data_IF_165669213677
#
_entry.id   IF_165669213677
#
_cell.length_a   1.000
_cell.length_b   1.000
_cell.length_c   1.000
_cell.angle_alpha   90.00
_cell.angle_beta   90.00
_cell.angle_gamma   90.00
#
_symmetry.space_group_name_H-M   'P 1'
#
loop_
_entity.id
_entity.type
_entity.pdbx_description
1 polymer ?
#
# COMPACT_ATOMS: atom_id res chain seq x y z
N UNK A 1 45.97 -40.95 -4.31
CA UNK A 1 45.47 -39.55 -4.32
C UNK A 1 43.73 -39.94 -4.54
N UNK A 2 42.90 -39.24 -3.43
CA UNK A 2 41.38 -38.99 -3.69
C UNK A 2 41.24 -37.84 -4.13
N UNK A 3 40.64 -37.48 -5.13
CA UNK A 3 40.40 -36.08 -6.29
C UNK A 3 38.52 -36.08 -5.28
N UNK A 4 37.63 -35.16 -4.53
CA UNK A 4 36.54 -35.09 -4.66
C UNK A 4 36.57 -34.54 -5.28
N UNK A 5 35.20 -34.53 -6.55
CA UNK A 5 34.71 -33.47 -7.14
C UNK A 5 33.46 -32.57 -6.43
N UNK A 6 33.66 -31.43 -6.41
CA UNK A 6 32.83 -30.63 -5.66
C UNK A 6 31.58 -30.44 -6.79
N UNK A 7 30.43 -30.90 -6.57
CA UNK A 7 29.55 -30.87 -7.44
C UNK A 7 28.49 -29.29 -7.26
N UNK A 8 29.28 -28.48 -8.58
CA UNK A 8 28.31 -27.45 -8.11
C UNK A 8 26.76 -27.38 -9.02
N UNK A 9 25.93 -27.56 -7.74
CA UNK A 9 24.60 -27.59 -8.36
C UNK A 9 24.21 -25.88 -8.58
N UNK A 10 23.99 -25.68 -9.83
CA UNK A 10 23.34 -24.19 -10.40
C UNK A 10 21.97 -23.94 -10.14
N UNK A 11 21.62 -23.11 -8.86
CA UNK A 11 20.30 -22.97 -8.74
C UNK A 11 19.92 -22.48 -10.02
N UNK A 12 18.92 -22.83 -10.58
CA UNK A 12 18.12 -21.62 -11.88
C UNK A 12 17.41 -20.78 -11.19
N UNK A 13 17.73 -19.42 -11.26
CA UNK A 13 17.13 -18.49 -10.58
C UNK A 13 15.69 -18.19 -11.56
N UNK A 14 14.82 -19.36 -11.52
CA UNK A 14 13.37 -18.82 -12.76
C UNK A 14 13.14 -17.34 -12.25
N UNK A 15 13.38 -16.25 -13.15
CA UNK A 15 12.32 -15.56 -13.01
C UNK A 15 10.82 -15.74 -13.26
N UNK A 16 10.25 -15.10 -11.86
CA UNK A 16 8.76 -15.14 -12.33
C UNK A 16 8.53 -13.89 -13.16
N UNK A 17 7.58 -14.18 -13.70
CA UNK A 17 7.19 -13.31 -15.09
C UNK A 17 5.87 -12.51 -14.30
N UNK A 18 6.53 -11.18 -15.10
CA UNK A 18 4.97 -10.13 -14.20
C UNK A 18 3.50 -10.65 -14.22
N UNK A 19 3.17 -11.74 -15.46
CA UNK A 19 2.23 -12.26 -15.48
C UNK A 19 1.53 -13.34 -14.20
N UNK A 20 3.03 -13.95 -13.43
CA UNK A 20 2.28 -14.76 -12.24
C UNK A 20 1.92 -13.51 -10.71
N UNK A 21 2.51 -12.65 -10.86
CA UNK A 21 2.22 -11.47 -9.77
C UNK A 21 0.78 -10.53 -10.18
N UNK A 22 0.04 -11.38 -11.12
CA UNK A 22 -1.57 -10.65 -11.52
C UNK A 22 -2.41 -11.58 -11.84
N UNK A 23 -3.53 -11.32 -11.20
CA UNK A 23 -5.01 -12.06 -11.68
C UNK A 23 -5.12 -11.36 -12.99
N UNK A 24 -4.70 -11.97 -14.25
CA UNK A 24 -5.04 -11.60 -15.46
C UNK A 24 -6.32 -11.72 -15.90
N UNK A 25 -7.61 -12.28 -15.35
CA UNK A 25 -8.79 -12.06 -16.08
C UNK A 25 -9.39 -10.33 -15.46
N UNK A 26 -8.64 -10.05 -14.56
CA UNK A 26 -9.03 -8.88 -13.51
C UNK A 26 -7.89 -7.81 -13.45
N UNK A 27 -6.97 -7.53 -13.77
CA UNK A 27 -5.80 -6.42 -14.20
C UNK A 27 -6.17 -6.22 -15.15
N UNK A 28 -7.09 -5.95 -16.37
CA UNK A 28 -6.99 -5.17 -17.09
C UNK A 28 -7.14 -3.59 -16.94
N UNK A 29 -7.19 -2.61 -17.97
CA UNK A 29 -7.66 -1.25 -18.26
C UNK A 29 -8.62 -1.15 -17.50
N UNK A 30 -8.93 0.08 -16.25
CA UNK A 30 -10.31 0.38 -15.80
C UNK A 30 -11.18 0.76 -16.84
N UNK A 31 -12.49 0.17 -16.72
CA UNK A 31 -13.59 0.05 -17.48
C UNK A 31 -14.26 2.16 -17.16
N UNK A 32 -15.09 2.17 -18.07
CA UNK A 32 -15.18 4.03 -17.53
C UNK A 32 -16.27 4.03 -16.96
N UNK A 33 -17.36 2.31 -16.59
CA UNK A 33 -18.71 2.83 -15.77
C UNK A 33 -18.29 1.60 -14.82
N UNK A 34 -16.83 1.81 -14.47
CA UNK A 34 -16.17 0.45 -13.10
C UNK A 34 -16.76 1.14 -11.85
N UNK A 35 -17.46 0.63 -10.96
CA UNK A 35 -17.92 0.68 -9.49
C UNK A 35 -16.67 1.30 -8.84
N UNK A 36 -16.47 2.35 -8.12
CA UNK A 36 -15.19 2.96 -7.53
C UNK A 36 -15.54 2.53 -6.01
N UNK A 37 -14.76 2.53 -4.87
CA UNK A 37 -14.01 2.90 -3.54
C UNK A 37 -13.85 3.92 -3.88
N UNK A 38 -15.04 4.80 -2.71
CA UNK A 38 -15.22 6.10 -2.29
C UNK A 38 -14.79 6.80 -0.66
N UNK A 39 -14.37 7.72 -0.66
CA UNK A 39 -13.82 8.08 0.85
C UNK A 39 -15.33 8.28 1.76
N UNK A 40 -16.25 8.63 1.28
CA UNK A 40 -17.85 8.33 1.82
C UNK A 40 -18.18 6.79 2.07
N UNK A 41 -17.16 6.10 1.73
CA UNK A 41 -17.90 4.87 2.13
C UNK A 41 -17.68 4.70 3.46
N UNK A 42 -16.94 5.36 4.23
CA UNK A 42 -15.83 5.25 5.13
C UNK A 42 -16.23 6.35 6.52
N UNK A 43 -15.82 6.84 7.22
CA UNK A 43 -16.22 7.60 8.70
C UNK A 43 -14.72 7.27 9.30
N UNK A 44 -14.37 8.65 10.03
CA UNK A 44 -13.76 8.95 11.14
C UNK A 44 -14.37 8.08 12.48
N UNK A 45 -13.48 7.50 13.32
CA UNK A 45 -13.94 6.89 14.86
C UNK A 45 -14.55 5.73 14.11
N UNK A 46 -14.21 4.71 13.68
CA UNK A 46 -14.94 3.60 12.95
C UNK A 46 -14.41 2.52 14.66
N UNK A 47 -15.21 1.49 14.66
CA UNK A 47 -15.16 1.12 16.27
C UNK A 47 -14.26 -0.68 14.61
N UNK A 48 -13.57 -1.31 15.87
CA UNK A 48 -13.02 -2.53 15.07
C UNK A 48 -14.29 -3.58 14.16
N UNK A 49 -14.84 -3.59 14.85
CA UNK A 49 -15.73 -5.05 14.08
C UNK A 49 -16.05 -3.97 13.16
N UNK A 50 -16.99 -2.39 13.03
CA UNK A 50 -16.90 -2.00 12.19
C UNK A 50 -15.69 -1.76 10.64
N UNK A 51 -14.94 -1.60 11.04
CA UNK A 51 -13.72 -1.79 9.88
C UNK A 51 -13.52 -3.26 9.58
N UNK A 52 -13.77 -3.84 10.32
CA UNK A 52 -13.98 -5.55 10.21
C UNK A 52 -15.33 -6.00 9.11
N UNK A 53 -16.14 -5.37 9.29
CA UNK A 53 -17.52 -5.41 8.72
C UNK A 53 -17.58 -5.00 6.92
N UNK A 54 -17.12 -3.03 7.13
CA UNK A 54 -16.67 -2.39 6.38
C UNK A 54 -15.86 -3.32 5.06
N UNK A 55 -15.10 -3.74 5.46
CA UNK A 55 -13.66 -4.61 4.87
C UNK A 55 -14.78 -5.75 3.89
N UNK A 56 -15.06 -6.56 4.52
CA UNK A 56 -16.60 -7.72 3.83
C UNK A 56 -17.09 -7.31 2.92
N UNK A 57 -17.87 -5.77 3.30
CA UNK A 57 -18.86 -4.77 2.48
C UNK A 57 -17.69 -4.94 0.86
N UNK A 58 -16.84 -4.06 1.55
CA UNK A 58 -15.96 -3.69 0.29
C UNK A 58 -15.83 -4.41 -0.82
N UNK A 59 -15.09 -5.45 -0.01
CA UNK A 59 -14.49 -6.97 -0.91
C UNK A 59 -15.44 -7.30 -1.52
N UNK A 60 -16.29 -7.44 -1.26
CA UNK A 60 -17.67 -8.27 -2.21
C UNK A 60 -18.50 -7.40 -3.52
N UNK A 61 -18.47 -6.10 -2.94
CA UNK A 61 -19.13 -4.88 -3.36
C UNK A 61 -19.02 -4.89 -5.08
N UNK A 62 -18.12 -5.20 -5.84
CA UNK A 62 -17.33 -5.17 -6.48
C UNK A 62 -16.50 -3.67 -7.01
N UNK A 63 -16.97 -3.06 -5.84
CA UNK A 63 -15.82 -1.68 -6.11
C UNK A 63 -14.62 -1.55 -6.44
N UNK A 64 -13.92 -0.44 -6.89
CA UNK A 64 -12.89 -1.14 -7.00
C UNK A 64 -11.82 0.87 -6.90
N UNK A 65 -10.52 0.95 -7.03
CA UNK A 65 -9.72 1.83 -7.16
C UNK A 65 -10.27 2.66 -7.91
N UNK A 66 -10.02 3.48 -8.12
CA UNK A 66 -9.90 4.85 -9.46
C UNK A 66 -8.69 5.14 -9.61
N UNK A 67 -8.23 4.49 -10.97
CA UNK A 67 -7.01 4.49 -11.38
C UNK A 67 -5.92 3.47 -11.11
N UNK A 68 -6.51 2.35 -10.70
CA UNK A 68 -5.47 1.04 -10.42
C UNK A 68 -4.90 0.84 -11.22
N UNK A 69 -3.52 -0.11 -10.98
CA UNK A 69 -2.66 -0.48 -11.83
C UNK A 69 -3.41 -1.65 -12.69
N UNK A 70 -2.71 -1.75 -13.50
CA UNK A 70 -3.19 -2.93 -14.89
C UNK A 70 -1.85 -3.70 -15.29
N UNK A 71 -2.19 -4.75 -15.99
CA UNK A 71 -1.00 -5.56 -16.84
C UNK A 71 -1.47 -4.86 -18.38
N UNK A 72 -0.50 -4.77 -18.87
CA UNK A 72 -0.53 -4.04 -20.13
C UNK A 72 0.00 -4.88 -21.79
N UNK A 73 0.08 -6.50 -20.84
CA UNK A 73 0.48 -7.38 -21.66
C UNK A 73 1.63 -8.07 -21.77
N UNK A 74 2.75 -7.09 -21.11
CA UNK A 74 4.39 -7.03 -20.47
C UNK A 74 4.37 -6.50 -19.37
N UNK A 75 4.30 -5.75 -18.82
CA UNK A 75 4.19 -4.36 -17.74
C UNK A 75 3.12 -4.18 -16.67
N UNK A 76 3.87 -3.98 -15.33
CA UNK A 76 2.58 -3.90 -14.55
C UNK A 76 2.47 -2.68 -14.29
N UNK A 77 1.56 -1.43 -14.92
CA UNK A 77 1.77 0.01 -14.91
C UNK A 77 0.33 0.33 -13.86
N UNK A 78 1.02 1.71 -13.54
CA UNK A 78 0.10 2.23 -12.67
C UNK A 78 0.07 3.92 -13.61
N UNK A 79 -1.18 4.27 -13.39
CA UNK A 79 -1.50 5.30 -14.55
C UNK A 79 -1.31 6.83 -13.72
N UNK A 80 -0.82 7.58 -13.99
CA UNK A 80 -0.72 8.81 -13.50
C UNK A 80 -0.82 10.17 -14.77
N UNK A 81 -1.87 10.74 -14.05
CA UNK A 81 -2.29 12.04 -14.80
C UNK A 81 -1.32 13.38 -14.27
N UNK A 82 -0.67 13.08 -15.68
CA UNK A 82 0.30 14.05 -15.48
C UNK A 82 -0.23 15.73 -15.88
N UNK A 83 0.70 17.32 -15.98
CA UNK A 83 0.23 18.47 -16.18
C UNK A 83 -0.63 18.26 -17.80
N UNK A 84 -1.93 18.62 -17.64
CA UNK A 84 -2.73 18.98 -18.91
C UNK A 84 -3.91 17.80 -19.16
N UNK A 85 -3.79 16.71 -18.30
CA UNK A 85 -5.09 15.84 -18.20
C UNK A 85 -4.26 14.25 -19.40
N UNK A 86 -3.14 14.21 -19.27
CA UNK A 86 -2.03 13.33 -19.73
C UNK A 86 -2.20 12.54 -19.59
N UNK A 87 -2.47 11.22 -19.56
CA UNK A 87 -2.59 9.63 -18.82
C UNK A 87 -1.03 8.86 -19.06
N UNK A 88 -0.20 9.45 -17.89
CA UNK A 88 1.27 8.35 -18.06
C UNK A 88 1.33 7.16 -17.60
N UNK A 89 2.01 6.53 -17.86
CA UNK A 89 2.32 4.74 -17.26
C UNK A 89 3.35 4.60 -16.83
N UNK A 90 3.00 4.39 -15.27
CA UNK A 90 4.18 4.40 -14.05
C UNK A 90 5.14 3.18 -14.19
N UNK A 91 5.70 2.69 -14.83
CA UNK A 91 6.30 1.02 -14.67
C UNK A 91 6.25 0.30 -13.15
N UNK A 92 5.97 -0.34 -12.41
CA UNK A 92 6.05 -0.87 -11.16
C UNK A 92 6.95 -2.02 -11.61
N UNK A 93 7.94 -2.21 -11.06
CA UNK A 93 8.91 -3.85 -10.89
C UNK A 93 7.77 -4.30 -9.94
N UNK A 94 8.89 -6.11 -10.36
CA UNK A 94 8.04 -6.76 -9.66
C UNK A 94 8.51 -7.04 -8.13
N UNK A 95 9.48 -6.38 -7.85
CA UNK A 95 10.40 -6.13 -6.43
C UNK A 95 9.69 -5.45 -5.36
N UNK A 96 9.09 -4.51 -6.57
CA UNK A 96 7.65 -3.15 -5.57
C UNK A 96 6.27 -4.39 -5.55
N UNK A 97 5.85 -4.78 -6.24
CA UNK A 97 4.62 -5.52 -6.04
C UNK A 97 5.04 -6.50 -5.22
N UNK A 98 6.37 -7.75 -5.13
CA UNK A 98 6.23 -8.24 -4.58
C UNK A 98 6.28 -7.80 -2.63
N UNK A 99 7.26 -6.93 -2.65
CA UNK A 99 7.54 -6.27 -1.66
C UNK A 99 5.86 -5.89 -1.21
N UNK A 100 5.31 -4.99 -1.92
CA UNK A 100 3.74 -4.44 -0.85
C UNK A 100 2.93 -6.10 -0.71
N UNK A 101 2.80 -6.94 -1.84
CA UNK A 101 2.09 -8.14 -1.14
C UNK A 101 2.76 -8.38 0.15
N UNK A 102 4.43 -8.75 -0.05
CA UNK A 102 4.68 -9.46 1.63
C UNK A 102 4.66 -8.36 2.64
N UNK A 103 4.33 -7.25 2.34
CA UNK A 103 3.87 -6.35 3.73
C UNK A 103 2.64 -6.47 4.07
N UNK A 104 1.53 -6.75 3.01
CA UNK A 104 0.02 -6.91 3.15
C UNK A 104 -0.11 -8.22 3.91
N UNK A 105 0.48 -9.28 3.93
CA UNK A 105 0.78 -10.64 3.97
C UNK A 105 1.01 -10.88 5.31
N UNK A 106 2.33 -9.76 5.56
CA UNK A 106 2.66 -10.36 7.25
C UNK A 106 1.88 -9.49 8.20
N UNK A 107 1.34 -8.16 7.56
CA UNK A 107 1.28 -7.62 8.64
C UNK A 107 -0.40 -7.88 9.09
N UNK A 108 -1.01 -8.88 8.18
CA UNK A 108 -2.11 -9.61 8.46
C UNK A 108 -2.13 -10.62 9.25
N UNK A 109 -0.69 -11.76 8.98
CA UNK A 109 -0.27 -12.73 9.74
C UNK A 109 0.03 -11.70 11.23
N UNK A 110 0.43 -11.12 11.49
CA UNK A 110 1.43 -10.49 12.61
C UNK A 110 0.04 -9.51 13.49
N UNK A 111 -0.83 -9.55 13.00
CA UNK A 111 -2.32 -9.07 13.70
C UNK A 111 -2.07 -7.87 13.81
N UNK A 112 -1.49 -7.02 12.52
CA UNK A 112 -0.89 -5.44 12.55
C UNK A 112 -2.46 -4.69 11.57
N UNK A 113 -2.70 -5.61 10.82
CA UNK A 113 -4.39 -4.82 10.04
C UNK A 113 -5.58 -5.83 10.46
N UNK A 114 -6.31 -5.89 11.02
CA UNK A 114 -7.66 -6.61 10.13
C UNK A 114 -7.84 -6.44 9.26
N UNK A 115 -7.91 -5.52 8.58
CA UNK A 115 -8.47 -5.40 7.18
C UNK A 115 -7.49 -4.76 5.91
N UNK A 116 -8.26 -4.47 4.94
CA UNK A 116 -7.43 -3.84 3.66
C UNK A 116 -8.10 -2.93 2.81
N UNK A 117 -8.37 -2.01 3.69
CA UNK A 117 -9.29 -0.68 3.03
C UNK A 117 -8.77 0.41 3.70
N UNK A 118 -9.06 1.61 3.55
CA UNK A 118 -8.58 3.18 3.46
C UNK A 118 -8.44 3.07 4.68
N UNK A 119 -9.36 2.67 5.44
CA UNK A 119 -8.99 2.87 7.56
C UNK A 119 -8.29 2.10 7.96
N UNK A 120 -7.57 1.10 7.05
CA UNK A 120 -6.76 0.07 7.94
C UNK A 120 -5.30 -0.28 6.89
N UNK A 121 -4.61 0.18 6.77
CA UNK A 121 -3.47 -0.07 5.49
C UNK A 121 -3.69 0.38 4.12
N UNK A 122 -4.96 0.99 4.24
CA UNK A 122 -5.00 1.53 2.61
C UNK A 122 -4.54 2.54 1.99
N UNK A 123 -3.75 3.26 2.13
CA UNK A 123 -2.78 4.26 2.54
C UNK A 123 -1.79 4.52 2.42
N UNK A 124 -0.59 4.95 1.87
CA UNK A 124 0.76 4.69 2.41
C UNK A 124 1.36 6.14 1.74
N UNK A 125 2.61 6.57 2.60
CA UNK A 125 3.50 7.06 2.50
C UNK A 125 5.20 7.35 2.05
N UNK A 126 6.13 7.78 1.36
CA UNK A 126 7.25 7.56 1.23
C UNK A 126 8.31 7.86 2.31
N UNK A 127 9.11 6.88 2.16
CA UNK A 127 10.72 7.50 3.30
C UNK A 127 11.54 7.64 1.84
N UNK A 128 12.05 8.54 1.76
CA UNK A 128 13.18 8.36 0.40
C UNK A 128 14.76 8.71 1.49
N UNK A 129 15.26 7.48 1.07
CA UNK A 129 16.93 8.28 1.69
C UNK A 129 16.98 9.68 0.93
N UNK A 130 17.71 10.65 1.42
CA UNK A 130 17.86 12.12 1.32
C UNK A 130 18.72 11.89 -0.13
N UNK A 131 19.68 11.69 0.00
CA UNK A 131 20.42 11.20 -1.35
C UNK A 131 19.67 10.89 -2.62
N UNK A 132 19.33 9.66 -2.16
CA UNK A 132 17.81 9.36 -3.34
C UNK A 132 16.65 9.98 -3.85
N UNK A 133 16.48 11.47 -2.98
CA UNK A 133 15.11 11.78 -3.30
C UNK A 133 15.72 12.80 -4.50
N UNK A 134 16.89 13.59 -3.47
CA UNK A 134 17.37 14.34 -4.46
C UNK A 134 17.68 14.28 -6.04
N UNK A 135 18.13 12.74 -6.20
CA UNK A 135 18.60 12.40 -7.53
C UNK A 135 17.26 12.10 -8.41
N UNK A 136 16.75 11.22 -7.19
CA UNK A 136 15.33 11.19 -8.33
C UNK A 136 14.76 12.26 -8.80
N UNK A 137 14.67 13.13 -7.68
CA UNK A 137 14.27 14.53 -8.29
C UNK A 137 14.33 15.65 -8.96
N UNK A 138 15.84 15.39 -9.42
CA UNK A 138 16.69 16.00 -10.37
C UNK A 138 16.42 15.47 -11.59
N UNK A 139 16.46 14.04 -11.37
CA UNK A 139 16.68 12.95 -12.88
C UNK A 139 14.95 13.05 -13.63
N UNK A 140 14.02 13.36 -12.64
CA UNK A 140 12.46 14.00 -12.57
C UNK A 140 12.52 14.66 -13.92
N UNK A 141 13.11 15.82 -13.45
CA UNK A 141 12.81 17.15 -14.31
C UNK A 141 11.36 17.85 -13.95
N UNK A 142 10.91 17.65 -12.74
CA UNK A 142 10.03 18.02 -12.37
C UNK A 142 8.50 17.36 -12.68
N UNK A 143 8.44 16.32 -13.56
CA UNK A 143 7.21 15.00 -14.07
C UNK A 143 7.39 14.26 -13.19
N UNK A 144 6.33 13.97 -11.83
CA UNK A 144 6.02 13.25 -10.88
C UNK A 144 5.67 11.83 -11.25
N UNK A 145 5.22 11.42 -12.66
CA UNK A 145 5.14 10.05 -13.06
C UNK A 145 6.33 9.67 -13.21
N UNK A 146 7.59 10.21 -13.70
CA UNK A 146 8.92 9.65 -13.77
C UNK A 146 9.49 9.63 -12.14
N UNK A 147 9.43 10.48 -11.50
CA UNK A 147 9.73 10.33 -9.93
C UNK A 147 9.71 9.35 -9.39
N UNK A 148 7.93 8.60 -9.72
CA UNK A 148 7.78 7.67 -8.96
C UNK A 148 8.29 6.26 -9.57
N UNK A 149 8.20 6.25 -10.93
CA UNK A 149 9.07 5.09 -11.55
C UNK A 149 10.22 4.86 -11.49
N UNK A 150 11.18 6.25 -10.90
CA UNK A 150 12.48 5.74 -10.74
C UNK A 150 12.67 5.82 -9.09
N UNK A 151 11.52 6.19 -8.01
CA UNK A 151 11.80 6.07 -6.77
C UNK A 151 10.71 4.76 -5.98
N UNK A 152 10.22 4.04 -6.98
CA UNK A 152 9.66 2.43 -6.69
C UNK A 152 10.67 1.63 -7.09
N UNK A 153 12.24 1.66 -7.69
CA UNK A 153 12.95 0.80 -8.28
C UNK A 153 14.04 0.77 -7.22
N UNK A 154 13.94 1.38 -6.17
CA UNK A 154 14.91 2.14 -4.87
C UNK A 154 14.64 0.78 -3.88
N UNK A 155 15.65 0.17 -4.03
CA UNK A 155 15.61 -1.17 -2.83
C UNK A 155 16.00 -0.60 -1.24
N UNK A 156 16.53 0.47 -0.82
CA UNK A 156 16.19 1.69 0.26
C UNK A 156 15.00 2.27 0.39
N UNK A 157 13.68 2.47 -0.69
CA UNK A 157 12.79 3.08 -0.18
C UNK A 157 12.05 2.52 0.76
N UNK A 158 11.83 3.27 1.86
CA UNK A 158 10.97 2.29 3.06
C UNK A 158 9.22 3.07 2.71
N UNK A 159 8.33 2.19 3.07
CA UNK A 159 7.02 2.31 2.88
C UNK A 159 6.00 2.63 3.89
N UNK A 160 5.27 3.65 4.48
CA UNK A 160 4.90 4.13 5.55
C UNK A 160 3.60 3.86 5.43
N UNK A 161 3.19 2.82 6.10
CA UNK A 161 1.41 2.60 6.15
C UNK A 161 0.89 2.85 7.60
N UNK A 162 -0.23 3.96 7.50
CA UNK A 162 -0.77 4.11 8.47
C UNK A 162 -1.94 3.13 9.23
N UNK A 163 -1.75 1.61 9.97
CA UNK A 163 -2.93 1.10 10.41
C UNK A 163 -3.92 1.37 11.14
N UNK A 164 -4.90 1.44 11.17
CA UNK A 164 -6.30 2.26 12.17
C UNK A 164 -6.05 3.52 12.02
N UNK A 165 -5.68 4.28 10.89
CA UNK A 165 -5.97 5.30 10.22
C UNK A 165 -7.46 5.82 10.70
N UNK A 166 -8.96 5.41 10.73
CA UNK A 166 -10.20 5.83 11.19
C UNK A 166 -10.66 4.90 12.42
N UNK A 167 -9.74 4.21 12.59
CA UNK A 167 -10.09 3.51 14.09
C UNK A 167 -10.72 4.35 14.85
N UNK A 168 -11.39 4.18 16.22
CA UNK A 168 -11.54 4.66 17.36
C UNK A 168 -10.26 4.47 18.60
N UNK A 169 -9.81 4.59 18.75
CA UNK A 169 -8.62 4.42 19.13
C UNK A 169 -8.16 4.92 20.94
N UNK A 170 -9.27 6.18 20.98
CA UNK A 170 -8.35 7.41 22.25
C UNK A 170 -10.18 7.25 22.96
N UNK A 171 -9.97 7.63 24.23
CA UNK A 171 -11.30 7.92 24.70
C UNK A 171 -11.34 9.47 24.63
N UNK A 172 -12.57 9.73 25.27
CA UNK A 172 -12.49 11.18 25.45
C UNK A 172 -11.79 12.36 26.23
N UNK A 173 -10.25 11.55 26.69
CA UNK A 173 -9.91 12.35 27.49
C UNK A 173 -8.16 11.87 26.80
N UNK A 174 -8.51 11.66 25.45
CA UNK A 174 -7.59 11.57 24.86
C UNK A 174 -6.04 10.27 24.92
N UNK A 175 -6.56 9.11 26.21
CA UNK A 175 -6.21 8.14 26.24
C UNK A 175 -6.73 6.83 25.79
N UNK A 176 -5.49 5.91 25.19
CA UNK A 176 -5.94 4.84 24.42
C UNK A 176 -6.82 3.80 25.60
N UNK A 177 -7.83 3.77 24.51
CA UNK A 177 -9.46 3.27 25.06
C UNK A 177 -9.03 1.79 25.95
N UNK A 178 -9.10 1.18 26.97
CA UNK A 178 -8.91 -0.12 27.98
C UNK A 178 -9.36 -1.24 27.41
N UNK A 179 -8.75 -1.42 26.09
CA UNK A 179 -8.90 -2.73 25.22
C UNK A 179 -7.88 -3.51 24.94
N UNK A 180 -7.30 -4.44 25.36
CA UNK A 180 -5.70 -4.66 24.80
C UNK A 180 -6.01 -4.75 23.28
N UNK A 181 -6.64 -5.01 22.31
CA UNK A 181 -6.50 -5.16 20.96
C UNK A 181 -6.42 -3.90 20.77
N UNK A 182 -7.35 -2.86 20.87
CA UNK A 182 -7.47 -1.75 20.41
C UNK A 182 -6.24 -0.92 20.90
N UNK A 183 -5.33 -0.93 21.96
CA UNK A 183 -3.82 -0.84 22.46
C UNK A 183 -3.24 -0.95 21.40
N UNK A 184 -3.09 -2.79 21.06
CA UNK A 184 -2.00 -2.82 20.56
C UNK A 184 -1.94 -2.22 19.09
N UNK A 185 -3.29 -2.01 18.48
CA UNK A 185 -3.75 -1.19 17.18
C UNK A 185 -3.25 0.16 17.20
N UNK A 186 -2.92 0.69 18.60
CA UNK A 186 -2.51 2.09 18.37
C UNK A 186 -1.53 2.18 18.26
N UNK A 187 -0.57 0.87 19.10
CA UNK A 187 0.89 0.91 19.15
C UNK A 187 1.75 0.08 17.57
N UNK A 188 0.87 -0.51 16.88
CA UNK A 188 0.90 -0.88 15.56
C UNK A 188 0.37 0.22 14.13
N UNK A 189 -0.02 1.41 14.78
CA UNK A 189 -0.52 2.22 13.90
C UNK A 189 0.51 2.89 12.58
N UNK A 190 1.95 2.73 13.22
CA UNK A 190 2.60 3.33 11.90
C UNK A 190 3.80 2.57 11.65
N UNK A 191 3.18 1.58 10.38
CA UNK A 191 4.29 0.11 9.75
C UNK A 191 4.69 0.76 8.71
N UNK A 192 6.09 0.41 8.94
CA UNK A 192 6.95 0.71 7.38
C UNK A 192 7.32 -0.89 6.91
N UNK A 193 7.28 -0.74 5.69
CA UNK A 193 7.81 -1.94 4.62
C UNK A 193 8.91 -1.41 4.10
N UNK A 194 9.75 -2.63 3.84
CA UNK A 194 11.08 -2.29 2.86
C UNK A 194 10.59 -3.14 1.73
N UNK A 195 11.56 -1.94 0.46
CA UNK A 195 11.67 -2.61 -1.19
C UNK A 195 12.19 -3.27 -1.76
N UNK A 196 12.71 -4.18 -0.91
CA UNK A 196 13.45 -5.60 -1.09
C UNK A 196 12.82 -6.83 -1.82
N UNK A 197 11.46 -6.77 -1.51
CA UNK A 197 10.61 -7.86 -1.66
C UNK A 197 10.94 -9.27 -0.29
N UNK A 198 11.07 -8.97 0.71
CA UNK A 198 11.89 -9.50 1.57
C UNK A 198 10.36 -9.78 2.79
N UNK A 199 9.25 -9.23 2.50
CA UNK A 199 8.03 -8.65 3.55
C UNK A 199 8.65 -8.12 4.81
N UNK A 200 9.92 -7.50 4.80
CA UNK A 200 10.13 -7.01 6.34
C UNK A 200 9.41 -5.87 6.39
N UNK A 201 8.99 -6.14 8.23
CA UNK A 201 7.86 -5.29 8.97
C UNK A 201 8.86 -4.45 10.04
N UNK A 202 8.83 -3.06 10.19
CA UNK A 202 9.00 -2.30 11.51
C UNK A 202 8.22 -1.43 11.88
N UNK A 203 7.88 -1.02 13.48
CA UNK A 203 6.94 -0.63 14.01
C UNK A 203 7.48 0.82 13.76
N UNK A 204 6.87 2.12 13.66
CA UNK A 204 7.58 2.97 14.31
C UNK A 204 6.23 4.02 15.59
N UNK A 205 6.91 3.99 16.40
CA UNK A 205 6.12 5.32 17.75
C UNK A 205 6.52 6.37 17.61
N UNK A 206 5.34 7.33 17.58
CA UNK A 206 5.45 8.74 18.18
C UNK A 206 4.75 8.80 19.40
N UNK A 207 4.73 8.08 20.12
CA UNK A 207 4.36 8.46 21.87
C UNK A 207 3.90 9.73 22.12
N UNK A 208 4.29 10.84 21.46
CA UNK A 208 3.81 12.04 21.66
C UNK A 208 2.44 12.69 20.90
N UNK A 209 2.03 11.76 19.81
CA UNK A 209 1.08 12.11 19.08
C UNK A 209 -0.06 11.35 19.34
N UNK A 210 -1.12 12.35 20.03
CA UNK A 210 -2.38 11.26 20.43
C UNK A 210 -3.07 10.43 20.00
N UNK A 211 -2.70 9.68 18.62
CA UNK A 211 -2.97 8.53 18.12
C UNK A 211 -1.48 7.53 17.63
N UNK A 212 -0.68 8.04 18.36
CA UNK A 212 0.58 7.44 17.81
C UNK A 212 0.76 7.84 16.54
N UNK A 213 0.66 8.72 15.31
CA UNK A 213 0.88 8.80 14.25
C UNK A 213 2.01 9.33 14.04
N UNK A 214 2.82 8.58 12.98
CA UNK A 214 4.39 9.18 12.68
C UNK A 214 4.75 9.34 11.52
N UNK A 215 5.58 10.81 11.09
CA UNK A 215 6.09 11.46 10.30
C UNK A 215 7.46 11.31 9.91
N UNK A 216 7.72 10.63 10.59
CA UNK A 216 9.43 11.15 10.63
C UNK A 216 10.08 9.74 10.76
N UNK A 217 10.90 9.20 10.13
CA UNK A 217 11.95 7.67 10.13
C UNK A 217 13.47 7.94 10.89
N UNK A 218 14.10 8.53 10.16
CA UNK A 218 15.34 8.69 11.02
C UNK A 218 15.88 10.31 9.82
N UNK A 219 17.25 10.70 10.42
CA UNK A 219 17.36 12.27 9.88
C UNK A 219 17.95 12.00 8.94
N UNK A 220 18.02 10.82 7.52
CA UNK A 220 18.69 10.30 6.55
C UNK A 220 17.58 10.43 5.71
N UNK A 221 16.21 10.08 5.69
CA UNK A 221 14.80 9.95 4.88
C UNK A 221 14.42 10.95 4.88
N UNK A 222 14.07 11.53 3.62
CA UNK A 222 12.69 12.47 3.57
C UNK A 222 11.44 12.05 3.25
N UNK A 223 10.33 12.40 3.69
CA UNK A 223 8.93 12.07 4.11
C UNK A 223 8.65 12.53 2.68
N UNK A 224 7.54 11.91 1.95
CA UNK A 224 7.17 12.05 0.91
C UNK A 224 5.66 11.54 1.26
N UNK A 225 4.67 12.82 1.48
CA UNK A 225 3.16 11.93 1.79
C UNK A 225 2.48 11.77 0.68
N UNK A 226 2.79 11.54 -0.56
CA UNK A 226 1.80 11.23 -1.52
C UNK A 226 2.52 9.56 -2.24
N UNK A 227 2.17 8.79 -1.64
CA UNK A 227 2.33 7.48 -1.54
C UNK A 227 1.81 6.92 -2.43
N UNK A 228 0.84 5.37 -2.25
CA UNK A 228 -0.26 5.34 -3.19
C UNK A 228 -1.33 4.34 -1.94
N UNK A 229 -2.78 4.27 -2.62
CA UNK A 229 -3.67 3.70 -2.14
C UNK A 229 -3.69 2.35 -2.11
N UNK A 230 -4.49 1.16 -1.15
CA UNK A 230 -4.57 -0.17 -1.26
C UNK A 230 -5.72 -0.45 -1.02
N UNK A 231 -6.38 -1.28 -1.84
CA UNK A 231 -7.95 -1.89 -1.54
C UNK A 231 -8.36 -3.53 -1.69
N UNK A 232 -8.37 -3.95 -1.23
CA UNK A 232 -8.79 -5.22 -1.16
C UNK A 232 -10.55 -5.63 -2.01
N UNK A 233 -10.29 -6.33 -3.30
CA UNK A 233 -11.69 -6.69 -3.82
C UNK A 233 -11.29 -7.47 -4.59
N UNK A 234 -12.20 -8.64 -4.20
CA UNK A 234 -12.74 -9.85 -5.16
C UNK A 234 -12.44 -9.31 -6.40
N UNK A 235 -12.25 -8.68 -7.51
CA UNK A 235 -12.11 -8.44 -8.53
C UNK A 235 -10.63 -7.78 -8.79
N UNK A 236 -10.23 -7.93 -7.47
CA UNK A 236 -8.65 -7.20 -8.11
C UNK A 236 -7.92 -7.38 -7.89
N UNK A 237 -6.48 -6.82 -8.47
CA UNK A 237 -5.54 -7.22 -10.00
C UNK A 237 -4.42 -8.23 -9.14
N UNK A 238 -4.10 -7.70 -7.76
CA UNK A 238 -2.94 -8.47 -6.69
C UNK A 238 -3.31 -9.65 -6.34
N UNK A 239 -2.67 -11.09 -6.09
CA UNK A 239 -3.14 -12.13 -5.02
C UNK A 239 -2.05 -11.58 -4.03
N UNK A 240 -2.64 -12.14 -2.89
CA UNK A 240 -2.10 -12.16 -1.53
C UNK A 240 -2.57 -12.74 -0.57
N UNK A 241 -2.03 -13.93 0.43
CA UNK A 241 -2.57 -15.16 0.99
C UNK A 241 -2.59 -14.79 2.46
N UNK A 242 -3.73 -14.85 3.01
CA UNK A 242 -4.27 -15.06 4.83
C UNK A 242 -4.92 -16.40 4.83
N UNK A 243 -3.72 -16.78 5.99
CA UNK A 243 -4.23 -18.70 6.21
C UNK A 243 -4.47 -19.38 5.13
N UNK A 244 -3.51 -19.62 4.40
CA UNK A 244 -3.89 -20.09 3.30
C UNK A 244 -4.96 -19.59 2.20
N UNK A 245 -5.76 -19.06 2.58
CA UNK A 245 -6.50 -18.67 1.30
C UNK A 245 -5.97 -17.59 0.62
N UNK A 246 -6.64 -17.04 -0.56
CA UNK A 246 -5.91 -16.17 -1.50
C UNK A 246 -6.89 -15.28 -1.64
N UNK A 247 -6.62 -13.60 -1.60
CA UNK A 247 -7.54 -13.03 -1.67
C UNK A 247 -6.84 -11.75 -2.43
N UNK A 248 -7.68 -10.64 -3.07
CA UNK A 248 -6.98 -9.45 -4.12
C UNK A 248 -7.01 -8.36 -3.42
N UNK A 249 -6.36 -7.28 -3.91
CA UNK A 249 -6.24 -6.17 -3.78
C UNK A 249 -5.50 -5.12 -5.38
N UNK A 250 -5.98 -4.16 -5.13
CA UNK A 250 -5.70 -3.07 -6.20
C UNK A 250 -4.86 -2.21 -5.21
N UNK A 251 -3.96 -1.24 -6.58
CA UNK A 251 -2.80 -0.38 -6.16
C UNK A 251 -3.25 0.74 -6.67
N UNK A 252 -3.37 2.39 -6.34
CA UNK A 252 -3.54 3.34 -7.23
C UNK A 252 -2.85 4.58 -7.00
N UNK A 253 -2.30 5.57 -7.49
CA UNK A 253 -1.96 6.78 -7.02
C UNK A 253 -2.67 8.07 -6.35
N UNK A 254 -3.98 7.73 -6.60
CA UNK A 254 -5.39 8.81 -6.15
C UNK A 254 -5.85 7.93 -4.56
N UNK A 255 -5.72 9.21 -3.68
CA UNK A 255 -6.43 8.96 -3.04
C UNK A 255 -8.22 8.84 -3.08
N UNK A 256 -8.81 8.44 -2.40
CA UNK A 256 -10.45 8.47 -1.89
C UNK A 256 -10.87 9.78 -2.45
N UNK A 257 -11.60 9.71 -3.76
CA UNK A 257 -12.67 10.90 -4.06
C UNK A 257 -13.91 10.57 -3.00
N UNK A 258 -14.59 11.96 -2.84
CA UNK A 258 -16.07 11.80 -1.97
C UNK A 258 -16.57 10.56 -3.51
N UNK A 259 -18.07 10.04 -3.17
CA UNK A 259 -18.73 9.56 -4.15
C UNK A 259 -19.48 11.24 -4.78
N UNK A 260 -19.83 10.79 -6.32
CA UNK A 260 -20.80 12.05 -7.28
C UNK A 260 -22.05 12.83 -6.04
N UNK A 261 -22.21 14.05 -5.56
CA UNK A 261 -23.42 13.98 -5.37
C UNK A 261 -23.29 14.61 -3.44
N UNK A 262 -22.56 13.14 -2.90
CA UNK A 262 -21.95 13.72 -1.60
C UNK A 262 -21.05 14.82 -1.80
N UNK A 263 -21.19 15.60 -1.03
CA UNK A 263 -20.24 16.83 -1.09
C UNK A 263 -19.02 16.81 -0.22
N UNK A 264 -17.67 17.52 -0.27
CA UNK A 264 -16.43 16.98 0.29
C UNK A 264 -16.48 17.21 2.07
N UNK A 265 -16.97 16.20 2.42
CA UNK A 265 -16.69 16.23 3.70
C UNK A 265 -14.96 16.41 4.06
N UNK A 266 -15.18 17.59 4.21
CA UNK A 266 -13.42 17.65 4.52
C UNK A 266 -12.60 16.98 4.81
N UNK A 267 -11.31 16.58 4.28
CA UNK A 267 -9.87 15.50 4.69
C UNK A 267 -9.04 16.77 4.64
N UNK A 268 -9.34 17.02 6.30
CA UNK A 268 -8.37 17.81 6.77
C UNK A 268 -7.20 16.93 7.44
N UNK A 269 -6.05 16.36 6.87
CA UNK A 269 -5.00 15.98 7.48
C UNK A 269 -3.79 16.84 8.35
#
# INVERSE_FOLDING_TARGET
>A
MKKSIALLTFLSLTSVSAEELVRKSHCGVQPKDEAAVYSSDFSWGMKLDEIKNKYQEIYRSGKRLKYRAWFDGENIVMPHKGTGQTINKVKLTDTFIKSVRGHVENAMRLGYVDALIFPDMGHSHLFIPQATYERVQASAGGQTWKFYELVFQQPDLKVLYHTAEQLEMVDENKKPIDDRKIQWRFFTRNLVGGNQALGKLELLHNETHSHNTGHDYDDNHKYYGAGFNISASADGCFPFKVNGETYYFDLSFYDLEPAPGTGSGGWDY
#
